data_IF_360108910754
#
_entry.id   IF_360108910754
#
_cell.length_a   1.000
_cell.length_b   1.000
_cell.length_c   1.000
_cell.angle_alpha   90.00
_cell.angle_beta   90.00
_cell.angle_gamma   90.00
#
_symmetry.space_group_name_H-M   'P 1'
#
loop_
_entity.id
_entity.type
_entity.pdbx_description
1 polymer ?
#
# COMPACT_ATOMS: atom_id res chain seq x y z
N UNK A 1 -37.89 6.47 -66.47
CA UNK A 1 -38.04 5.11 -65.32
C UNK A 1 -37.11 5.24 -64.24
N UNK A 2 -36.96 5.96 -63.01
CA UNK A 2 -36.35 5.87 -61.89
C UNK A 2 -36.42 4.81 -60.89
N UNK A 3 -34.87 3.98 -61.07
CA UNK A 3 -34.85 2.77 -60.47
C UNK A 3 -34.30 3.50 -59.12
N UNK A 4 -35.26 2.70 -57.99
CA UNK A 4 -35.24 3.21 -56.34
C UNK A 4 -34.76 2.13 -56.07
N UNK A 5 -33.09 2.33 -55.36
CA UNK A 5 -32.12 1.06 -55.23
C UNK A 5 -32.58 1.58 -53.25
N UNK A 6 -33.18 0.76 -52.87
CA UNK A 6 -33.44 0.98 -51.17
C UNK A 6 -32.26 0.04 -50.46
N UNK A 7 -31.25 0.63 -49.77
CA UNK A 7 -29.95 -0.22 -49.18
C UNK A 7 -31.61 -1.34 -48.38
N UNK A 8 -31.01 -2.64 -48.53
CA UNK A 8 -31.11 -3.72 -47.67
C UNK A 8 -30.26 -3.75 -46.92
N UNK A 9 -30.23 -3.47 -45.67
CA UNK A 9 -29.73 -4.22 -44.38
C UNK A 9 -30.20 -5.37 -43.99
N UNK A 10 -29.02 -6.42 -44.40
CA UNK A 10 -29.71 -8.07 -44.31
C UNK A 10 -29.27 -7.90 -42.01
N UNK A 11 -29.79 -7.39 -41.51
CA UNK A 11 -29.75 -7.91 -39.80
C UNK A 11 -30.26 -9.09 -39.89
N UNK A 12 -29.14 -10.04 -39.52
CA UNK A 12 -29.46 -11.36 -39.22
C UNK A 12 -30.97 -11.67 -38.63
N UNK A 13 -31.79 -12.56 -39.18
CA UNK A 13 -33.30 -12.55 -38.90
C UNK A 13 -32.84 -13.78 -37.42
N UNK A 14 -32.15 -14.01 -37.29
CA UNK A 14 -31.58 -15.34 -35.89
C UNK A 14 -32.00 -14.15 -34.49
N UNK A 15 -31.81 -13.05 -34.63
CA UNK A 15 -31.77 -11.69 -33.25
C UNK A 15 -33.11 -11.16 -33.22
N UNK A 16 -33.52 -10.95 -34.64
CA UNK A 16 -35.12 -10.46 -34.74
C UNK A 16 -36.34 -10.85 -33.58
N UNK A 17 -36.10 -11.97 -33.23
CA UNK A 17 -37.22 -12.83 -32.45
C UNK A 17 -37.28 -11.93 -31.29
N UNK A 18 -36.24 -11.65 -30.36
CA UNK A 18 -36.00 -11.67 -29.10
C UNK A 18 -36.77 -10.07 -28.39
N UNK A 19 -36.84 -9.29 -29.34
CA UNK A 19 -37.34 -7.55 -28.92
C UNK A 19 -38.72 -7.60 -29.48
N UNK A 20 -39.93 -8.55 -29.10
CA UNK A 20 -41.32 -8.51 -29.39
C UNK A 20 -41.56 -9.27 -27.85
N UNK A 21 -41.80 -8.28 -26.67
CA UNK A 21 -42.43 -8.69 -25.45
C UNK A 21 -41.95 -7.79 -24.66
N UNK A 22 -43.43 -6.96 -24.71
CA UNK A 22 -43.77 -5.93 -23.32
C UNK A 22 -43.82 -6.23 -22.14
N UNK A 23 -43.10 -6.39 -20.99
CA UNK A 23 -43.48 -7.28 -19.88
C UNK A 23 -41.71 -6.94 -18.81
N UNK A 24 -41.93 -5.97 -17.73
CA UNK A 24 -40.60 -6.07 -16.85
C UNK A 24 -40.78 -7.56 -16.10
N UNK A 25 -39.35 -8.09 -16.62
CA UNK A 25 -38.75 -9.51 -16.15
C UNK A 25 -37.67 -9.39 -16.77
N UNK A 26 -36.54 -8.92 -16.90
CA UNK A 26 -35.23 -10.06 -17.71
C UNK A 26 -34.45 -10.44 -17.29
N UNK A 27 -35.10 -12.17 -16.49
CA UNK A 27 -34.25 -13.05 -16.29
C UNK A 27 -33.67 -13.53 -17.51
N UNK A 28 -31.98 -13.62 -17.38
CA UNK A 28 -31.63 -14.54 -18.53
C UNK A 28 -32.38 -16.03 -18.74
N UNK A 29 -32.27 -16.31 -20.51
CA UNK A 29 -32.76 -16.84 -20.84
C UNK A 29 -31.92 -17.42 -21.76
N UNK A 30 -30.80 -17.05 -21.89
CA UNK A 30 -29.84 -17.49 -22.87
C UNK A 30 -28.20 -17.40 -21.73
N UNK A 31 -27.94 -16.82 -20.80
CA UNK A 31 -26.89 -16.81 -20.57
C UNK A 31 -25.76 -15.83 -20.87
N UNK A 32 -26.33 -15.29 -21.95
CA UNK A 32 -25.29 -13.88 -22.81
C UNK A 32 -26.07 -12.58 -22.07
N UNK A 33 -24.98 -12.58 -20.88
CA UNK A 33 -25.36 -10.76 -20.41
C UNK A 33 -25.42 -9.92 -21.30
N UNK A 34 -25.96 -8.66 -20.67
CA UNK A 34 -26.25 -7.10 -21.42
C UNK A 34 -24.61 -7.07 -21.89
N UNK A 35 -24.05 -7.01 -20.85
CA UNK A 35 -22.19 -6.94 -20.94
C UNK A 35 -21.79 -7.92 -22.44
N UNK A 36 -22.74 -9.47 -22.08
CA UNK A 36 -21.61 -10.31 -23.64
C UNK A 36 -22.09 -9.34 -24.66
N UNK A 37 -23.52 -8.74 -24.72
CA UNK A 37 -23.99 -8.36 -26.16
C UNK A 37 -22.85 -7.21 -26.80
N UNK A 38 -22.65 -6.57 -25.46
CA UNK A 38 -22.18 -5.28 -26.35
C UNK A 38 -20.47 -5.62 -26.66
N UNK A 39 -19.82 -6.70 -25.87
CA UNK A 39 -18.49 -7.05 -26.18
C UNK A 39 -18.64 -7.88 -27.77
N UNK A 40 -19.49 -8.71 -27.83
CA UNK A 40 -19.95 -9.36 -29.15
C UNK A 40 -20.18 -8.38 -30.56
N UNK A 41 -21.10 -6.92 -29.68
CA UNK A 41 -21.53 -5.91 -31.26
C UNK A 41 -20.29 -5.06 -31.39
N UNK A 42 -19.14 -4.61 -30.41
CA UNK A 42 -17.72 -4.20 -30.60
C UNK A 42 -16.98 -5.02 -31.03
N UNK A 43 -17.03 -6.33 -31.29
CA UNK A 43 -15.93 -6.76 -32.18
C UNK A 43 -14.81 -6.89 -31.00
N UNK A 44 -14.88 -6.43 -29.94
CA UNK A 44 -13.60 -6.89 -28.97
C UNK A 44 -13.34 -8.24 -28.95
N UNK A 45 -14.38 -9.04 -28.24
CA UNK A 45 -14.35 -10.59 -28.35
C UNK A 45 -14.03 -11.25 -29.25
N UNK A 46 -14.10 -10.88 -30.73
CA UNK A 46 -13.51 -11.69 -31.72
C UNK A 46 -12.13 -11.31 -32.11
N UNK A 47 -11.44 -10.14 -31.75
CA UNK A 47 -10.07 -9.45 -32.06
C UNK A 47 -9.37 -10.32 -30.61
N UNK A 48 -9.62 -10.53 -29.49
CA UNK A 48 -9.53 -11.46 -28.53
C UNK A 48 -8.92 -12.70 -28.98
N UNK A 49 -10.59 -13.42 -29.44
CA UNK A 49 -9.83 -15.09 -30.30
C UNK A 49 -8.87 -14.87 -31.48
N UNK A 50 -9.20 -13.96 -31.86
CA UNK A 50 -8.01 -13.90 -33.12
C UNK A 50 -6.22 -13.88 -32.41
N UNK A 51 -5.77 -12.69 -31.46
CA UNK A 51 -5.36 -12.94 -30.99
C UNK A 51 -4.63 -13.57 -30.20
N UNK A 52 -6.22 -14.44 -29.43
CA UNK A 52 -4.97 -15.68 -28.81
C UNK A 52 -4.50 -16.60 -29.82
N UNK A 53 -5.31 -16.61 -30.67
CA UNK A 53 -4.97 -17.96 -31.97
C UNK A 53 -4.11 -17.56 -33.08
N UNK A 54 -3.86 -15.84 -32.95
CA UNK A 54 -2.72 -15.88 -34.25
C UNK A 54 -1.63 -15.53 -33.03
N UNK A 55 -0.44 -16.70 -33.18
CA UNK A 55 0.75 -17.01 -32.92
C UNK A 55 2.21 -15.91 -32.90
N UNK A 56 1.39 -14.55 -33.76
CA UNK A 56 2.60 -13.52 -34.21
C UNK A 56 2.01 -12.10 -33.14
N UNK A 57 2.60 -11.26 -32.33
CA UNK A 57 2.41 -10.31 -32.00
C UNK A 57 2.99 -9.14 -32.87
N UNK A 58 1.59 -8.59 -33.78
CA UNK A 58 2.20 -7.36 -34.78
C UNK A 58 1.45 -5.94 -34.22
N UNK A 59 2.24 -5.16 -34.76
CA UNK A 59 2.39 -3.61 -33.71
C UNK A 59 1.44 -3.18 -34.65
N UNK A 60 0.05 -3.55 -35.39
CA UNK A 60 -1.18 -2.76 -35.67
C UNK A 60 -2.12 -2.85 -34.54
N UNK A 61 -1.95 -3.98 -33.08
CA UNK A 61 -2.29 -3.70 -32.24
C UNK A 61 -2.25 -2.96 -31.09
N UNK A 62 -1.76 -1.92 -31.39
CA UNK A 62 -1.60 -0.77 -30.09
C UNK A 62 -1.63 0.58 -31.12
N UNK A 63 -1.98 0.83 -31.92
CA UNK A 63 -2.70 2.12 -33.13
C UNK A 63 -4.40 1.70 -32.70
N UNK A 64 -5.01 0.87 -32.18
CA UNK A 64 -6.18 0.31 -31.48
C UNK A 64 -6.71 0.90 -30.80
N UNK A 65 -5.89 1.18 -29.11
CA UNK A 65 -5.59 1.40 -28.16
C UNK A 65 -5.97 3.29 -27.82
N UNK A 66 -5.21 3.46 -28.88
CA UNK A 66 -4.91 5.38 -28.75
C UNK A 66 -6.40 5.66 -29.24
N UNK A 67 -7.19 5.26 -29.95
CA UNK A 67 -8.01 6.24 -30.54
C UNK A 67 -9.64 6.76 -29.76
N UNK A 68 -9.69 7.04 -28.88
CA UNK A 68 -10.65 8.23 -28.01
C UNK A 68 -9.86 9.29 -27.78
N UNK A 69 -10.77 10.10 -28.43
CA UNK A 69 -10.35 11.71 -28.20
C UNK A 69 -10.68 12.75 -27.27
N UNK A 70 -11.45 11.77 -26.19
CA UNK A 70 -12.49 12.96 -25.04
C UNK A 70 -11.72 12.38 -23.65
N UNK A 71 -10.69 12.81 -23.68
CA UNK A 71 -10.52 12.04 -21.78
C UNK A 71 -9.15 13.64 -21.62
N UNK A 72 -9.10 14.81 -21.78
CA UNK A 72 -8.33 15.93 -20.99
C UNK A 72 -8.16 15.97 -20.04
N UNK A 73 -9.48 14.72 -19.73
CA UNK A 73 -9.40 14.55 -17.57
C UNK A 73 -8.53 13.56 -17.45
N UNK A 74 -8.55 12.42 -18.54
CA UNK A 74 -7.17 11.16 -17.81
C UNK A 74 -5.94 11.11 -17.93
N UNK A 75 -5.55 12.17 -18.59
CA UNK A 75 -3.80 11.98 -18.58
C UNK A 75 -3.08 12.40 -17.04
N UNK A 76 -4.00 13.57 -17.03
CA UNK A 76 -3.84 14.35 -15.34
C UNK A 76 -4.26 12.83 -13.60
N UNK A 77 -5.08 12.24 -14.08
CA UNK A 77 -5.16 11.13 -13.90
C UNK A 77 -4.48 9.58 -13.38
N UNK A 78 -3.34 9.65 -14.88
CA UNK A 78 -2.46 8.65 -15.27
C UNK A 78 -1.13 8.74 -13.70
N UNK A 79 -0.83 10.24 -14.56
CA UNK A 79 0.55 10.45 -13.82
C UNK A 79 0.12 10.54 -11.92
N UNK A 80 -1.12 11.24 -11.32
CA UNK A 80 -1.37 10.98 -10.11
C UNK A 80 -1.63 10.30 -9.87
N UNK A 81 -1.48 8.84 -10.64
CA UNK A 81 -1.99 7.66 -9.97
C UNK A 81 -0.73 6.91 -9.88
N UNK A 82 0.36 6.86 -10.59
CA UNK A 82 1.56 6.14 -10.31
C UNK A 82 2.34 6.50 -9.03
N UNK A 83 2.26 8.30 -9.16
CA UNK A 83 2.82 8.79 -8.18
C UNK A 83 1.96 8.18 -6.88
N UNK A 84 0.75 8.38 -6.29
CA UNK A 84 -0.08 7.89 -5.97
C UNK A 84 -0.06 6.47 -5.31
N UNK A 85 0.15 5.75 -6.21
CA UNK A 85 -0.09 3.94 -5.95
C UNK A 85 1.66 4.05 -5.60
N UNK A 86 3.08 4.67 -6.11
CA UNK A 86 3.77 4.38 -5.26
C UNK A 86 4.34 4.68 -3.94
N UNK A 87 3.49 6.15 -3.65
CA UNK A 87 3.34 6.42 -2.58
C UNK A 87 2.77 5.58 -0.99
N UNK A 88 1.26 5.17 -1.84
CA UNK A 88 0.75 3.90 -1.00
C UNK A 88 2.14 2.70 -0.66
N UNK A 89 2.08 2.45 -1.90
CA UNK A 89 3.09 1.17 -1.42
C UNK A 89 4.22 1.31 -0.57
N UNK A 90 5.11 3.12 -0.95
CA UNK A 90 5.62 2.72 0.05
C UNK A 90 5.24 3.11 1.74
N UNK A 91 4.36 3.42 1.76
CA UNK A 91 3.51 3.26 3.35
C UNK A 91 3.42 2.69 3.83
N UNK A 92 2.76 1.50 3.31
CA UNK A 92 2.81 0.16 3.58
C UNK A 92 4.28 -1.12 3.89
N UNK A 93 5.31 -0.56 3.13
CA UNK A 93 6.56 -0.97 3.56
C UNK A 93 6.78 0.02 4.58
N UNK A 94 6.95 0.85 4.64
CA UNK A 94 7.34 1.73 6.08
C UNK A 94 6.57 1.86 7.23
N UNK A 95 5.62 1.05 6.96
CA UNK A 95 4.62 0.93 8.12
C UNK A 95 5.00 -0.65 8.71
N UNK A 96 5.02 -1.54 7.99
CA UNK A 96 5.49 -2.98 8.17
C UNK A 96 7.40 -3.26 8.55
N UNK A 97 8.18 -1.87 8.45
CA UNK A 97 9.04 -1.92 8.44
C UNK A 97 8.93 -1.63 10.30
N UNK A 98 8.71 -0.64 10.22
CA UNK A 98 8.24 0.07 12.02
C UNK A 98 8.10 -1.15 12.87
N UNK A 99 6.90 -1.79 12.44
CA UNK A 99 6.11 -2.82 12.94
C UNK A 99 7.40 -4.18 13.37
N UNK A 100 8.03 -4.20 11.87
CA UNK A 100 9.13 -5.47 12.46
C UNK A 100 10.09 -5.26 13.58
N UNK A 101 10.53 -3.83 13.20
CA UNK A 101 11.54 -3.26 14.50
C UNK A 101 10.91 -2.83 15.86
N UNK A 102 9.70 -2.53 15.85
CA UNK A 102 9.22 -2.46 17.55
C UNK A 102 8.89 -4.12 17.84
N UNK A 103 8.67 -5.25 16.80
CA UNK A 103 8.28 -6.93 17.56
C UNK A 103 9.99 -7.45 18.09
N UNK A 104 11.22 -6.53 17.34
CA UNK A 104 12.69 -6.74 17.82
C UNK A 104 12.51 -6.05 18.92
N UNK A 105 12.14 -5.25 19.31
CA UNK A 105 12.39 -4.10 20.72
C UNK A 105 11.57 -5.19 21.80
N UNK A 106 10.03 -5.66 21.37
CA UNK A 106 9.51 -6.27 22.32
C UNK A 106 9.77 -7.91 22.31
N UNK A 107 10.82 -8.23 21.68
CA UNK A 107 10.90 -9.29 21.80
C UNK A 107 11.39 -9.66 23.77
N UNK A 108 10.77 -11.14 23.59
CA UNK A 108 11.22 -11.56 25.59
C UNK A 108 11.52 -13.10 25.23
N UNK A 109 12.31 -13.38 26.46
CA UNK A 109 12.44 -14.31 26.72
C UNK A 109 14.64 -14.41 26.07
N UNK A 110 14.46 -15.50 25.46
CA UNK A 110 15.57 -16.11 24.67
C UNK A 110 16.02 -14.87 23.36
N UNK A 111 15.15 -14.31 22.70
CA UNK A 111 15.69 -13.56 21.50
C UNK A 111 15.76 -12.20 22.18
N UNK A 112 15.38 -11.89 23.38
CA UNK A 112 15.01 -10.44 24.42
C UNK A 112 16.63 -9.66 23.88
N UNK A 113 16.36 -8.37 22.80
CA UNK A 113 17.57 -7.81 22.90
C UNK A 113 18.24 -7.40 24.89
N UNK A 114 17.78 -7.17 25.43
CA UNK A 114 17.83 -6.86 27.26
C UNK A 114 17.74 -8.35 27.70
N UNK A 115 18.09 -9.57 27.32
CA UNK A 115 18.56 -10.44 27.84
C UNK A 115 19.81 -10.55 28.58
N UNK A 116 20.33 -10.40 30.10
CA UNK A 116 21.58 -10.36 30.51
C UNK A 116 21.91 -11.27 30.01
N UNK A 117 23.47 -10.80 28.87
CA UNK A 117 24.58 -12.21 28.73
C UNK A 117 25.80 -12.14 29.36
N UNK A 118 26.40 -12.94 29.74
CA UNK A 118 27.82 -13.12 30.34
C UNK A 118 29.09 -12.86 29.37
N UNK A 119 29.29 -11.39 30.06
CA UNK A 119 30.46 -10.80 29.17
C UNK A 119 31.40 -11.48 29.45
N UNK A 120 32.30 -11.80 29.14
CA UNK A 120 33.78 -11.95 29.33
C UNK A 120 34.77 -10.52 29.22
N UNK A 121 35.15 -9.73 30.30
CA UNK A 121 36.15 -8.64 30.22
C UNK A 121 37.33 -9.01 30.44
N UNK A 122 38.42 -8.87 29.79
CA UNK A 122 39.74 -9.10 29.85
C UNK A 122 40.46 -8.21 30.73
N UNK A 123 40.61 -7.91 32.21
CA UNK A 123 41.83 -6.79 32.41
C UNK A 123 42.93 -6.64 31.72
N UNK A 124 43.61 -5.33 31.73
CA UNK A 124 45.15 -5.26 31.43
C UNK A 124 45.79 -6.09 32.27
N UNK A 125 45.87 -6.75 33.62
CA UNK A 125 46.28 -7.54 34.37
C UNK A 125 46.14 -9.18 33.89
N UNK A 126 45.71 -9.17 32.28
CA UNK A 126 44.99 -10.85 32.45
C UNK A 126 44.38 -11.14 32.95
N UNK A 127 43.45 -11.30 34.42
CA UNK A 127 42.23 -11.97 34.62
C UNK A 127 41.02 -11.79 33.62
N UNK A 128 40.49 -12.62 33.88
CA UNK A 128 38.76 -12.24 33.04
C UNK A 128 37.82 -12.01 34.17
N UNK A 129 37.38 -11.09 34.00
CA UNK A 129 36.21 -10.52 34.99
C UNK A 129 34.99 -11.08 34.33
N UNK A 130 33.90 -12.02 34.88
CA UNK A 130 32.84 -12.54 34.12
C UNK A 130 31.70 -11.32 34.62
N UNK A 131 31.33 -10.28 33.90
CA UNK A 131 30.30 -9.56 34.20
C UNK A 131 28.98 -9.50 33.61
N UNK A 132 27.72 -9.92 34.13
CA UNK A 132 26.71 -10.10 33.48
C UNK A 132 26.69 -8.35 32.42
N UNK A 133 26.38 -8.62 31.69
CA UNK A 133 26.14 -7.09 30.68
C UNK A 133 24.89 -7.52 29.64
N UNK A 134 24.75 -6.05 29.10
CA UNK A 134 24.03 -6.32 27.72
C UNK A 134 24.58 -6.09 26.73
N UNK A 135 24.04 -6.59 25.55
CA UNK A 135 24.74 -6.41 24.14
C UNK A 135 23.96 -5.10 23.76
N UNK A 136 24.70 -3.83 23.92
CA UNK A 136 24.60 -2.52 24.10
C UNK A 136 24.66 -2.18 22.53
N UNK A 137 25.99 -2.67 21.84
CA UNK A 137 25.59 -2.53 19.92
C UNK A 137 24.19 -3.16 19.94
N UNK A 138 23.68 -4.23 19.90
CA UNK A 138 22.35 -4.88 19.18
C UNK A 138 21.26 -4.27 20.20
N UNK A 139 21.38 -3.31 20.96
CA UNK A 139 20.23 -2.68 21.59
C UNK A 139 19.92 -1.01 21.10
N UNK A 140 21.61 -0.82 20.21
CA UNK A 140 21.79 0.42 19.59
C UNK A 140 21.12 0.41 18.46
N UNK A 141 21.77 -0.58 17.46
CA UNK A 141 21.57 -1.14 16.30
C UNK A 141 19.21 -1.23 16.06
N UNK A 142 18.91 -1.44 16.90
CA UNK A 142 17.11 -1.87 17.00
C UNK A 142 16.86 -0.77 17.36
N UNK A 143 17.28 0.42 18.69
CA UNK A 143 16.31 1.46 18.58
C UNK A 143 17.15 2.18 17.19
N UNK A 144 18.37 2.14 16.64
CA UNK A 144 18.46 2.94 15.46
C UNK A 144 17.88 2.63 14.10
N UNK A 145 17.03 1.20 13.74
CA UNK A 145 16.48 0.88 13.07
C UNK A 145 14.89 1.13 13.67
N UNK A 146 14.51 1.55 15.02
CA UNK A 146 13.36 1.91 14.99
C UNK A 146 12.89 3.40 14.42
N UNK A 147 14.24 4.02 14.73
CA UNK A 147 14.13 5.50 15.02
C UNK A 147 13.94 5.53 12.78
N UNK A 148 15.02 4.91 12.14
CA UNK A 148 15.21 4.79 10.77
C UNK A 148 13.41 4.72 10.52
N UNK A 149 12.81 3.50 10.88
CA UNK A 149 11.20 3.23 10.18
C UNK A 149 10.55 3.73 10.94
N UNK A 150 10.59 5.16 12.04
CA UNK A 150 9.69 6.13 12.25
C UNK A 150 10.08 7.66 11.74
N UNK A 151 11.33 7.44 11.16
CA UNK A 151 11.28 8.75 10.39
C UNK A 151 10.40 8.63 8.65
N UNK A 152 11.11 7.64 8.29
CA UNK A 152 11.04 6.99 7.09
C UNK A 152 9.24 7.47 6.97
N UNK A 153 8.59 6.97 8.20
CA UNK A 153 6.76 6.45 8.16
C UNK A 153 6.32 8.20 7.60
N UNK A 154 7.10 8.77 8.92
CA UNK A 154 6.67 10.42 8.85
C UNK A 154 7.22 10.85 7.73
N UNK A 155 7.78 10.95 7.52
CA UNK A 155 8.49 11.39 5.95
C UNK A 155 7.51 11.11 4.82
N UNK A 156 7.28 9.61 4.45
CA UNK A 156 6.17 9.19 3.67
C UNK A 156 4.32 9.37 3.94
N UNK A 157 4.50 9.85 5.25
CA UNK A 157 2.87 10.03 5.39
C UNK A 157 2.70 11.50 4.89
N UNK A 158 3.53 12.28 5.63
CA UNK A 158 3.68 13.58 5.08
C UNK A 158 3.38 13.94 4.15
N UNK A 159 4.14 12.97 2.89
CA UNK A 159 3.79 13.22 1.47
C UNK A 159 2.44 12.53 0.27
N UNK A 160 1.43 12.20 1.98
CA UNK A 160 0.40 11.66 1.54
C UNK A 160 -0.86 12.58 1.36
N UNK A 161 -1.77 12.50 0.31
CA UNK A 161 -3.30 12.88 0.03
C UNK A 161 -4.08 12.78 0.80
N UNK A 162 -3.88 11.78 1.78
CA UNK A 162 -5.10 11.08 2.60
C UNK A 162 -5.53 11.25 3.79
N UNK A 163 -6.31 12.17 4.47
CA UNK A 163 -6.35 12.96 5.45
C UNK A 163 -6.29 11.86 6.78
N UNK A 164 -6.83 10.61 5.94
CA UNK A 164 -7.12 9.63 7.31
C UNK A 164 -5.15 9.45 7.85
N UNK A 165 -4.60 8.89 6.83
CA UNK A 165 -3.27 8.74 7.15
C UNK A 165 -2.65 9.76 7.74
N UNK A 166 -3.31 11.18 7.19
CA UNK A 166 -2.42 12.72 8.10
C UNK A 166 -2.83 12.09 9.39
N UNK A 167 -4.11 12.47 9.99
CA UNK A 167 -4.79 12.04 10.99
C UNK A 167 -3.67 10.84 11.78
N UNK A 168 -3.85 9.77 11.53
CA UNK A 168 -2.86 8.89 12.24
C UNK A 168 -1.11 9.07 12.34
N UNK A 169 -1.21 10.05 11.10
CA UNK A 169 0.37 10.75 11.61
C UNK A 169 0.77 11.58 12.40
N UNK A 170 -0.36 12.83 12.74
CA UNK A 170 -0.61 13.75 13.76
C UNK A 170 -0.68 12.83 15.29
N UNK A 171 -1.07 11.89 15.67
CA UNK A 171 -1.54 11.23 16.09
C UNK A 171 -0.39 10.10 16.83
N UNK A 172 0.33 9.96 15.63
CA UNK A 172 1.83 9.44 15.86
C UNK A 172 3.15 10.11 16.68
N UNK A 173 2.68 11.23 16.48
CA UNK A 173 3.67 12.85 16.53
C UNK A 173 3.58 12.95 17.77
N UNK A 174 2.09 13.37 18.06
CA UNK A 174 1.87 13.93 19.29
C UNK A 174 2.03 12.69 20.44
N UNK A 175 1.75 11.55 20.07
CA UNK A 175 2.51 10.38 20.94
C UNK A 175 3.93 10.49 21.58
N UNK A 176 4.73 10.69 20.47
CA UNK A 176 6.44 10.59 20.14
C UNK A 176 6.51 11.96 21.29
N UNK A 177 6.27 13.33 21.06
CA UNK A 177 6.68 14.35 21.50
C UNK A 177 5.67 14.44 23.05
N UNK A 178 4.62 13.56 23.16
CA UNK A 178 4.63 13.45 24.62
C UNK A 178 5.82 12.63 25.11
N UNK A 179 6.43 12.26 25.06
CA UNK A 179 7.90 11.22 25.53
C UNK A 179 8.83 11.66 24.91
N UNK A 180 9.14 13.08 24.81
CA UNK A 180 10.31 12.97 24.23
C UNK A 180 11.38 13.71 25.09
N UNK A 181 10.76 14.06 26.20
CA UNK A 181 12.10 14.46 27.80
C UNK A 181 12.62 13.16 28.05
N UNK A 182 11.13 11.76 28.09
CA UNK A 182 12.18 10.51 27.98
C UNK A 182 13.08 9.77 27.06
N UNK A 183 12.25 10.39 26.05
CA UNK A 183 13.69 9.64 24.70
C UNK A 183 14.92 10.48 24.68
N UNK A 184 14.52 11.65 25.65
CA UNK A 184 16.23 12.39 25.72
C UNK A 184 16.99 11.78 26.43
N UNK A 185 16.37 11.47 27.40
CA UNK A 185 17.31 11.02 29.27
C UNK A 185 17.74 9.70 28.65
N UNK A 186 16.80 8.86 27.16
CA UNK A 186 17.95 7.61 26.86
C UNK A 186 19.14 7.73 25.45
N UNK A 187 19.15 9.04 25.02
CA UNK A 187 19.61 9.40 23.95
C UNK A 187 18.91 9.90 22.66
N UNK A 188 17.90 9.92 22.63
CA UNK A 188 17.39 9.94 21.64
C UNK A 188 16.39 11.28 21.86
N UNK A 189 16.44 11.99 20.32
CA UNK A 189 15.88 13.11 20.54
C UNK A 189 15.11 13.36 19.18
N UNK A 190 13.87 14.19 19.69
CA UNK A 190 12.75 14.57 19.03
C UNK A 190 13.31 16.22 18.36
N UNK A 191 13.42 15.85 16.50
CA UNK A 191 13.44 17.01 16.00
C UNK A 191 12.34 18.01 15.66
N UNK A 192 12.92 19.18 15.71
CA UNK A 192 11.58 19.87 14.74
C UNK A 192 10.75 19.59 13.59
N UNK A 193 11.46 18.83 13.45
CA UNK A 193 10.54 18.12 11.84
C UNK A 193 9.89 17.13 12.60
N UNK A 194 9.96 16.77 13.88
CA UNK A 194 9.36 15.73 14.67
C UNK A 194 9.63 14.18 14.35
N UNK A 195 11.04 14.29 13.58
CA UNK A 195 12.04 13.02 13.38
C UNK A 195 12.92 12.51 14.71
N UNK A 196 13.07 11.84 14.82
CA UNK A 196 13.80 10.35 15.95
C UNK A 196 15.66 10.79 15.67
N UNK A 197 16.35 11.22 16.24
CA UNK A 197 18.17 11.07 15.80
C UNK A 197 18.43 10.70 17.31
N UNK A 198 19.10 9.04 17.15
CA UNK A 198 19.94 8.36 18.16
C UNK A 198 21.11 8.82 18.09
N UNK A 199 21.43 9.43 19.31
CA UNK A 199 23.15 9.93 19.69
C UNK A 199 23.98 8.48 20.74
N UNK A 200 24.68 8.04 19.59
CA UNK A 200 26.00 6.91 20.11
C UNK A 200 25.94 6.49 21.27
N UNK A 201 26.73 7.79 21.66
CA UNK A 201 27.68 8.03 23.00
C UNK A 201 26.43 7.95 24.21
N UNK A 202 25.59 9.26 23.46
CA UNK A 202 24.62 9.16 25.48
C UNK A 202 23.16 8.24 25.22
N UNK A 203 23.93 7.25 24.36
CA UNK A 203 22.53 6.06 24.21
C UNK A 203 23.40 5.13 24.91
N UNK A 204 24.51 4.84 24.92
CA UNK A 204 25.29 3.52 25.49
C UNK A 204 25.73 4.19 26.77
N UNK A 205 25.88 5.79 27.29
CA UNK A 205 25.91 6.05 28.54
C UNK A 205 24.28 5.81 29.77
N UNK A 206 23.27 5.78 29.05
CA UNK A 206 22.11 5.70 29.44
C UNK A 206 22.05 4.40 30.00
N UNK A 207 21.18 4.42 31.30
CA UNK A 207 20.75 2.98 31.82
C UNK A 207 20.08 2.42 30.98
N UNK A 208 20.33 1.16 31.05
CA UNK A 208 19.87 -0.02 30.22
C UNK A 208 18.22 0.00 30.82
N UNK A 209 18.07 -0.06 31.97
CA UNK A 209 16.47 -0.40 32.69
C UNK A 209 15.68 0.62 32.19
N UNK A 210 15.73 1.95 31.58
CA UNK A 210 15.38 3.03 31.40
C UNK A 210 15.17 2.94 29.68
N UNK A 211 16.30 2.62 28.70
CA UNK A 211 16.31 2.05 27.35
C UNK A 211 15.27 1.18 27.41
N UNK A 212 15.62 -0.04 28.23
CA UNK A 212 14.34 -1.37 28.06
C UNK A 212 13.24 -0.74 28.63
N UNK A 213 12.95 0.03 29.59
CA UNK A 213 11.31 0.83 29.96
C UNK A 213 10.32 1.39 29.05
N UNK A 214 11.64 2.64 27.92
CA UNK A 214 11.00 2.94 26.94
C UNK A 214 10.70 2.51 26.04
N UNK A 215 11.68 1.49 25.35
CA UNK A 215 11.35 0.66 23.98
C UNK A 215 11.00 -0.52 23.88
N UNK A 216 10.74 -1.41 25.21
CA UNK A 216 9.92 -2.38 25.33
C UNK A 216 8.63 -2.02 25.84
N UNK A 217 8.65 -0.44 26.44
CA UNK A 217 7.15 0.15 26.83
C UNK A 217 6.24 0.31 26.03
N UNK A 218 5.30 0.51 26.35
CA UNK A 218 3.82 1.28 25.90
C UNK A 218 3.68 2.12 24.96
N UNK A 219 4.75 2.87 24.68
CA UNK A 219 5.45 3.41 23.60
C UNK A 219 5.89 2.89 22.32
N UNK A 220 6.23 2.46 22.18
CA UNK A 220 6.83 1.55 21.00
C UNK A 220 5.35 0.79 20.25
N UNK A 221 4.72 0.21 21.25
CA UNK A 221 3.24 -0.51 20.97
C UNK A 221 2.13 0.87 20.38
N UNK A 222 2.39 1.87 21.10
CA UNK A 222 1.54 2.90 20.87
C UNK A 222 2.07 3.56 19.10
N UNK A 223 3.07 3.27 19.27
CA UNK A 223 3.74 3.43 17.40
C UNK A 223 3.79 2.82 16.46
N UNK A 224 3.70 1.63 16.91
CA UNK A 224 3.12 0.84 16.19
C UNK A 224 1.56 0.53 15.73
N UNK A 225 0.65 0.49 16.69
CA UNK A 225 -0.70 0.54 16.34
C UNK A 225 -1.00 1.60 15.16
N UNK A 226 0.18 2.71 15.63
CA UNK A 226 -0.71 4.31 14.61
C UNK A 226 0.07 3.64 12.80
N UNK A 227 1.10 3.31 12.63
CA UNK A 227 1.54 2.73 11.86
C UNK A 227 0.88 1.60 11.34
N UNK A 228 0.18 0.84 11.78
CA UNK A 228 -0.36 -0.17 11.47
C UNK A 228 -1.74 0.20 10.60
N UNK A 229 -2.27 1.81 11.25
CA UNK A 229 -3.30 2.24 10.93
C UNK A 229 -2.82 3.09 9.84
N UNK A 230 -1.93 3.52 9.97
CA UNK A 230 -1.54 4.19 8.11
C UNK A 230 -1.46 3.24 7.56
N UNK A 231 -0.53 2.08 7.45
CA UNK A 231 -0.67 1.15 6.25
C UNK A 231 -1.91 0.49 5.78
N UNK A 232 -2.95 0.11 7.10
CA UNK A 232 -4.08 0.05 6.59
C UNK A 232 -4.92 0.79 6.26
N UNK A 233 -5.01 2.01 5.83
CA UNK A 233 -5.62 3.50 5.46
C UNK A 233 -4.37 3.53 3.79
N UNK A 234 -3.32 3.16 3.88
CA UNK A 234 -2.69 3.17 2.69
C UNK A 234 -3.15 2.13 1.61
N UNK A 235 -3.55 0.66 2.48
CA UNK A 235 -4.45 -0.37 1.89
C UNK A 235 -5.61 0.11 1.09
N UNK A 236 -6.66 0.45 1.98
CA UNK A 236 -7.91 0.82 1.70
C UNK A 236 -7.73 1.71 0.31
N UNK A 237 -6.70 2.49 0.33
CA UNK A 237 -6.67 3.68 -0.94
C UNK A 237 -6.22 3.14 -2.00
N UNK A 238 -5.30 2.19 -1.96
CA UNK A 238 -5.24 1.14 -3.01
C UNK A 238 -6.25 0.79 -3.90
N UNK A 239 -6.94 0.17 -2.60
CA UNK A 239 -7.94 -0.91 -3.29
C UNK A 239 -9.28 0.06 -3.64
N UNK A 240 -9.65 1.35 -3.25
CA UNK A 240 -10.31 2.27 -3.69
C UNK A 240 -9.82 3.21 -5.28
N UNK A 241 -8.50 2.99 -5.67
CA UNK A 241 -7.39 3.41 -6.84
C UNK A 241 -7.60 2.56 -8.10
N UNK A 242 -7.50 1.22 -7.29
CA UNK A 242 -7.94 0.18 -8.34
C UNK A 242 -9.52 0.13 -8.78
N UNK A 243 -10.31 1.07 -8.37
CA UNK A 243 -11.74 0.90 -8.81
C UNK A 243 -12.27 -0.40 -8.48
N UNK A 244 -11.85 -1.75 -7.40
CA UNK A 244 -12.50 -2.64 -7.22
C UNK A 244 -13.82 -2.39 -6.10
N UNK A 245 -13.43 -1.41 -5.03
CA UNK A 245 -14.25 -0.65 -4.29
C UNK A 245 -14.70 0.90 -4.26
N UNK A 246 -16.24 1.06 -4.02
CA UNK A 246 -16.86 2.55 -3.95
C UNK A 246 -16.38 2.85 -2.46
N UNK A 247 -16.70 4.22 -2.36
CA UNK A 247 -16.55 5.09 -1.02
C UNK A 247 -17.32 4.55 0.00
N UNK A 248 -18.58 3.17 -0.14
CA UNK A 248 -18.88 2.82 1.14
C UNK A 248 -18.51 1.21 0.93
N UNK A 249 -17.50 1.11 0.50
CA UNK A 249 -17.05 -0.62 0.62
C UNK A 249 -17.41 -1.32 -0.18
N UNK A 250 -18.68 -1.13 -0.63
CA UNK A 250 -19.71 -2.21 -2.15
C UNK A 250 -18.62 -1.94 -3.11
N UNK A 251 -18.57 -2.96 -4.10
CA UNK A 251 -17.56 -2.97 -5.49
C UNK A 251 -18.43 -1.67 -6.62
N UNK A 252 -17.52 -1.21 -6.73
CA UNK A 252 -17.43 0.25 -7.34
C UNK A 252 -18.38 -0.31 -8.98
N UNK A 253 -19.59 -0.21 -9.06
CA UNK A 253 -20.46 -0.45 -9.99
C UNK A 253 -19.92 0.47 -11.53
N UNK A 254 -18.82 1.08 -11.56
CA UNK A 254 -18.30 1.19 -12.61
C UNK A 254 -17.22 0.24 -13.50
N UNK A 255 -16.77 -0.63 -12.87
CA UNK A 255 -16.14 -1.77 -13.61
C UNK A 255 -17.32 -2.73 -14.29
N UNK A 256 -17.81 -1.84 -15.16
CA UNK A 256 -17.66 -2.71 -16.51
C UNK A 256 -16.52 -3.60 -16.63
N UNK A 257 -16.95 -5.13 -16.52
CA UNK A 257 -15.94 -6.10 -16.63
C UNK A 257 -14.70 -6.09 -18.12
N UNK A 258 -15.24 -4.96 -18.68
CA UNK A 258 -14.58 -4.64 -20.02
C UNK A 258 -13.06 -3.89 -19.97
N UNK A 259 -13.56 -3.38 -18.38
CA UNK A 259 -12.18 -2.30 -18.21
C UNK A 259 -10.81 -2.97 -17.56
N UNK A 260 -10.95 -4.59 -16.75
CA UNK A 260 -9.76 -5.12 -16.26
C UNK A 260 -9.29 -5.83 -17.21
N UNK A 261 -10.02 -6.40 -18.59
CA UNK A 261 -9.40 -7.11 -19.58
C UNK A 261 -8.33 -6.00 -20.55
N UNK A 262 -8.82 -4.27 -20.27
CA UNK A 262 -7.86 -3.34 -20.84
C UNK A 262 -6.33 -3.08 -20.50
N UNK A 263 -5.92 -4.10 -18.99
CA UNK A 263 -4.83 -3.60 -18.45
C UNK A 263 -3.88 -4.56 -18.28
N UNK A 264 -4.31 -6.37 -19.26
CA UNK A 264 -3.99 -7.23 -19.16
C UNK A 264 -3.39 -7.53 -20.78
N UNK A 265 -3.24 -6.70 -21.68
CA UNK A 265 -2.91 -6.89 -23.10
C UNK A 265 -2.70 -5.75 -23.28
#
# INVERSE_FOLDING_TARGET
MSINIRPRNDYSTLFAGLYAGNSSNKANMLGINLSDYASLKSGSYGKLMKAYYSKDRSEEVEKAVSGTKDQKSSAKRVEASEDKASTIAKLEKDATAISSAVKKLQDTGKDSLFAEKEMKTKNEDGTETVTKGYDRDAIYEAAASFADGYNNLIATASASANTRVNSAQSGLVSLTDSRAKALEGIGITVGKDHKLSVDKDKFNEADVEKVRSLLQGSYTLGVQNRADLIGMYAKNDAARASGVYGSSGAYANNLSSGSLYNGIF
#
